data_IF_989056381417
#
_entry.id   IF_989056381417
#
_cell.length_a   1.000
_cell.length_b   1.000
_cell.length_c   1.000
_cell.angle_alpha   90.00
_cell.angle_beta   90.00
_cell.angle_gamma   90.00
#
_symmetry.space_group_name_H-M   'P 1'
#
loop_
_entity.id
_entity.type
_entity.pdbx_description
1 polymer ?
#
# COMPACT_ATOMS: atom_id res chain seq x y z
N UNK A 1 -10.16 -18.18 15.85
CA UNK A 1 -10.41 -16.96 16.48
C UNK A 1 -9.31 -15.83 16.85
N UNK A 2 -10.09 -14.42 16.48
CA UNK A 2 -8.51 -13.22 16.13
C UNK A 2 -8.39 -13.24 17.64
N UNK A 3 -7.08 -13.11 18.19
CA UNK A 3 -6.71 -12.61 19.79
C UNK A 3 -7.07 -11.41 20.30
N UNK A 4 -8.33 -11.28 20.16
CA UNK A 4 -8.85 -9.58 20.87
C UNK A 4 -7.39 -9.06 21.68
N UNK A 5 -7.32 -9.91 22.51
CA UNK A 5 -6.76 -9.20 23.48
C UNK A 5 -5.36 -8.27 23.32
N UNK A 6 -4.67 -8.75 22.15
CA UNK A 6 -3.55 -7.76 21.67
C UNK A 6 -4.33 -6.43 21.15
N UNK A 7 -5.75 -6.12 21.08
CA UNK A 7 -5.78 -4.82 20.85
C UNK A 7 -6.59 -3.83 22.26
N UNK A 8 -6.85 -4.51 22.99
CA UNK A 8 -7.37 -4.07 24.64
C UNK A 8 -6.40 -3.95 25.59
N UNK A 9 -6.47 -2.55 26.33
CA UNK A 9 -5.64 -2.08 27.22
C UNK A 9 -6.27 -1.27 28.60
N UNK A 10 -6.05 -1.00 29.46
CA UNK A 10 -6.67 -1.06 30.51
C UNK A 10 -6.78 0.56 30.86
N UNK A 11 -7.39 1.30 31.43
CA UNK A 11 -7.19 2.75 31.42
C UNK A 11 -6.25 3.39 32.07
N UNK A 12 -6.04 2.76 32.83
CA UNK A 12 -4.81 2.94 33.95
C UNK A 12 -3.09 2.66 33.97
N UNK A 13 -3.34 2.53 32.38
CA UNK A 13 -1.31 2.27 32.01
C UNK A 13 -0.93 3.69 31.45
N UNK A 14 -0.19 3.78 31.68
CA UNK A 14 0.53 4.81 30.58
C UNK A 14 1.14 5.12 29.10
N UNK A 15 1.01 5.94 29.07
CA UNK A 15 0.80 6.31 27.64
C UNK A 15 1.73 5.48 26.64
N UNK A 16 3.48 5.56 27.95
CA UNK A 16 4.68 4.59 27.44
C UNK A 16 4.56 3.48 26.78
N UNK A 17 3.59 2.43 27.50
CA UNK A 17 3.61 1.41 28.18
C UNK A 17 2.28 0.81 26.79
N UNK A 18 1.40 1.63 26.17
CA UNK A 18 0.46 1.62 25.44
C UNK A 18 0.94 1.74 23.73
N UNK A 19 2.21 2.71 23.74
CA UNK A 19 3.20 2.54 22.41
C UNK A 19 3.54 1.41 22.16
N UNK A 20 4.23 0.69 23.45
CA UNK A 20 5.23 -0.23 23.69
C UNK A 20 4.23 -1.23 22.93
N UNK A 21 3.07 -1.77 23.79
CA UNK A 21 1.92 -2.45 23.19
C UNK A 21 1.54 -2.56 21.83
N UNK A 22 1.25 -1.74 21.20
CA UNK A 22 0.83 -1.14 19.53
C UNK A 22 2.26 -1.84 18.74
N UNK A 23 3.40 -1.43 19.26
CA UNK A 23 4.67 -1.80 18.49
C UNK A 23 4.59 -3.26 18.36
N UNK A 24 5.03 -4.34 19.96
CA UNK A 24 4.97 -5.29 20.02
C UNK A 24 3.74 -6.46 18.96
N UNK A 25 2.80 -5.45 19.47
CA UNK A 25 1.42 -6.36 18.91
C UNK A 25 1.14 -6.00 17.65
N UNK A 26 2.02 -5.11 16.39
CA UNK A 26 1.82 -4.76 15.28
C UNK A 26 0.43 -4.37 15.66
N UNK A 27 -0.50 -3.65 15.93
CA UNK A 27 -1.95 -3.09 15.49
C UNK A 27 -1.68 -1.65 15.61
N UNK A 28 -2.72 -1.43 14.89
CA UNK A 28 -3.08 0.13 14.15
C UNK A 28 -3.95 1.40 15.62
N UNK A 29 -4.63 0.26 16.58
CA UNK A 29 -4.99 1.20 17.51
C UNK A 29 -5.10 0.43 18.76
N UNK A 30 -5.23 1.09 20.09
CA UNK A 30 -5.71 -0.12 21.04
C UNK A 30 -6.83 0.67 21.96
N UNK A 31 -7.86 -0.19 22.06
CA UNK A 31 -9.57 -0.04 22.94
C UNK A 31 -9.37 -0.27 24.18
N UNK A 32 -9.55 1.24 24.31
CA UNK A 32 -9.07 1.26 26.33
C UNK A 32 -10.25 1.45 26.85
N UNK A 33 -10.19 0.39 28.23
CA UNK A 33 -11.09 -0.45 28.64
C UNK A 33 -11.36 -0.23 30.26
N UNK A 34 -12.52 0.36 30.69
CA UNK A 34 -12.57 0.70 32.08
C UNK A 34 -12.29 -0.79 32.83
N UNK A 35 -12.70 -0.74 34.25
CA UNK A 35 -12.45 -1.83 35.09
C UNK A 35 -13.99 -3.08 34.83
N UNK A 36 -15.10 -2.46 33.98
CA UNK A 36 -15.87 -3.20 33.50
C UNK A 36 -15.67 -4.09 32.14
N UNK A 37 -14.38 -3.77 31.76
CA UNK A 37 -14.19 -3.91 30.20
C UNK A 37 -15.15 -3.71 29.33
N UNK A 38 -15.39 -2.38 29.29
CA UNK A 38 -16.29 -1.73 28.39
C UNK A 38 -15.16 -0.69 27.61
N UNK A 39 -15.40 -0.52 26.63
CA UNK A 39 -14.57 0.42 26.23
C UNK A 39 -14.82 2.09 26.11
N UNK A 40 -14.18 2.45 26.32
CA UNK A 40 -13.91 4.31 26.56
C UNK A 40 -13.25 5.05 26.00
N UNK A 41 -12.47 4.65 25.15
CA UNK A 41 -12.37 5.19 23.61
C UNK A 41 -10.73 4.83 22.69
N UNK A 42 -10.48 4.97 21.79
CA UNK A 42 -9.43 4.22 21.45
C UNK A 42 -7.93 5.18 21.48
N UNK A 43 -7.02 4.14 21.41
CA UNK A 43 -5.67 4.92 21.00
C UNK A 43 -4.76 4.96 19.64
N UNK A 44 -4.62 5.30 19.17
CA UNK A 44 -3.93 5.48 18.05
C UNK A 44 -2.62 5.78 17.86
N UNK A 45 -1.27 6.01 17.38
CA UNK A 45 -0.38 6.86 16.66
C UNK A 45 -0.09 7.98 16.48
N UNK A 46 -1.11 8.02 15.69
CA UNK A 46 -1.93 10.05 15.42
C UNK A 46 -2.46 10.43 16.72
N UNK A 47 -3.09 9.40 17.78
CA UNK A 47 -3.30 10.69 18.90
C UNK A 47 -1.95 10.29 19.51
N UNK A 48 -0.87 9.50 19.84
CA UNK A 48 0.29 9.83 20.53
C UNK A 48 1.19 11.17 19.76
N UNK A 49 0.83 11.34 18.23
CA UNK A 49 1.69 12.53 17.98
C UNK A 49 1.46 13.88 18.21
N UNK A 50 0.09 14.15 18.40
CA UNK A 50 -0.92 15.22 18.80
C UNK A 50 -0.48 15.30 20.45
N UNK A 51 -0.20 14.27 21.00
CA UNK A 51 0.03 14.41 22.34
C UNK A 51 1.93 15.05 23.04
N UNK A 52 2.58 14.58 21.81
CA UNK A 52 3.78 14.99 21.67
C UNK A 52 3.97 16.24 21.28
N UNK A 53 3.23 16.83 20.25
CA UNK A 53 3.36 18.02 19.77
C UNK A 53 2.71 19.19 20.56
N UNK A 54 2.04 18.22 21.73
CA UNK A 54 1.18 19.61 23.38
C UNK A 54 2.06 19.05 24.18
N UNK A 55 3.28 18.71 24.10
CA UNK A 55 4.49 18.51 25.38
C UNK A 55 3.94 17.59 26.28
N UNK A 56 2.91 16.92 26.31
CA UNK A 56 2.51 15.98 27.21
C UNK A 56 3.53 14.70 27.44
N UNK A 57 3.53 14.72 28.75
CA UNK A 57 4.40 13.41 29.52
C UNK A 57 3.86 12.16 29.27
N UNK A 58 5.09 11.41 28.34
CA UNK A 58 4.39 9.46 27.99
C UNK A 58 4.36 8.93 29.08
N UNK A 59 4.76 9.06 30.17
CA UNK A 59 4.66 8.68 31.47
C UNK A 59 2.91 9.22 32.41
N UNK A 60 2.56 9.57 31.99
CA UNK A 60 1.21 9.94 31.99
C UNK A 60 0.23 8.90 31.82
N UNK A 61 -1.27 8.93 32.61
CA UNK A 61 -2.06 7.97 32.19
C UNK A 61 -2.62 7.74 30.91
N UNK A 62 -2.92 6.57 30.34
CA UNK A 62 -3.18 6.95 28.69
C UNK A 62 -4.78 7.64 28.63
N UNK A 63 -5.58 7.13 30.12
CA UNK A 63 -6.99 8.00 30.02
C UNK A 63 -6.94 10.01 29.35
N UNK A 64 -5.74 10.23 29.88
CA UNK A 64 -5.99 11.66 29.19
C UNK A 64 -5.49 12.02 28.35
N UNK A 65 -5.32 11.32 26.69
CA UNK A 65 -5.29 11.38 25.97
C UNK A 65 -6.23 10.55 25.03
N UNK A 66 -7.06 9.97 24.90
CA UNK A 66 -7.45 8.66 24.61
C UNK A 66 -8.62 9.72 23.56
N UNK A 67 -8.89 9.25 22.33
CA UNK A 67 -10.32 9.64 21.15
C UNK A 67 -11.30 9.04 21.31
N UNK A 68 -12.11 9.61 22.28
CA UNK A 68 -13.94 9.18 23.02
C UNK A 68 -14.72 9.15 21.78
N UNK A 69 -14.34 9.98 20.67
CA UNK A 69 -15.07 10.12 19.46
C UNK A 69 -14.78 9.01 18.19
N UNK A 70 -14.78 8.28 18.47
CA UNK A 70 -13.79 6.94 17.40
C UNK A 70 -14.82 6.17 16.78
N UNK A 71 -14.28 5.94 15.78
CA UNK A 71 -15.35 5.16 14.71
C UNK A 71 -15.64 3.66 15.07
N UNK A 72 -16.69 3.12 15.01
CA UNK A 72 -16.70 1.37 15.56
C UNK A 72 -17.94 0.83 14.28
N UNK A 73 -18.35 -0.45 13.71
CA UNK A 73 -19.17 -0.97 13.54
C UNK A 73 -20.41 -1.54 15.22
N UNK A 74 -21.21 -2.13 14.75
CA UNK A 74 -22.23 -2.57 15.54
C UNK A 74 -21.88 -3.90 15.21
N UNK A 75 -22.30 -4.64 16.20
CA UNK A 75 -22.71 -6.41 16.15
C UNK A 75 -23.78 -7.01 15.41
N UNK A 76 -23.51 -7.22 14.34
CA UNK A 76 -24.50 -7.57 12.95
C UNK A 76 -24.72 -6.31 12.25
N UNK A 77 -23.33 -5.37 12.24
CA UNK A 77 -23.17 -4.57 10.63
C UNK A 77 -23.50 -5.17 9.41
N UNK A 78 -23.74 -4.31 8.43
CA UNK A 78 -23.44 -4.68 6.98
C UNK A 78 -22.05 -4.50 6.46
N UNK A 79 -22.14 -5.30 5.39
CA UNK A 79 -20.87 -5.25 4.44
C UNK A 79 -20.98 -3.28 4.04
N UNK A 80 -21.83 -2.84 3.62
CA UNK A 80 -21.86 -1.43 3.36
C UNK A 80 -21.79 -0.37 4.37
N UNK A 81 -21.81 -0.74 5.78
CA UNK A 81 -22.17 0.01 6.89
C UNK A 81 -20.14 0.38 6.88
N UNK A 82 -19.18 -0.84 6.75
CA UNK A 82 -18.44 -1.07 7.21
C UNK A 82 -17.55 -0.61 6.29
N UNK A 83 -18.24 -0.51 5.03
CA UNK A 83 -17.44 0.05 3.47
C UNK A 83 -17.70 2.05 3.80
N UNK A 84 -19.08 2.17 3.83
CA UNK A 84 -18.99 3.91 4.31
C UNK A 84 -18.12 4.17 4.74
N UNK A 85 -17.70 3.66 6.24
CA UNK A 85 -16.30 4.25 6.81
C UNK A 85 -15.97 4.32 6.70
N UNK A 86 -14.94 3.15 5.47
CA UNK A 86 -13.52 3.44 5.12
C UNK A 86 -13.53 4.51 4.22
N UNK A 87 -14.68 4.34 3.14
CA UNK A 87 -14.55 5.45 2.07
C UNK A 87 -14.47 6.65 2.56
N UNK A 88 -15.14 6.83 3.84
CA UNK A 88 -15.59 8.40 3.86
C UNK A 88 -14.36 9.19 4.96
N UNK A 89 -13.47 8.22 5.19
CA UNK A 89 -12.38 7.99 6.05
C UNK A 89 -10.55 7.44 5.59
N UNK A 90 -10.22 7.78 4.79
CA UNK A 90 -9.18 7.43 4.40
C UNK A 90 -8.00 6.86 5.38
N UNK A 91 -8.17 7.64 6.83
CA UNK A 91 -6.89 7.42 7.82
C UNK A 91 -7.49 6.17 8.28
N UNK A 92 -8.66 5.32 8.38
CA UNK A 92 -9.18 4.83 9.23
C UNK A 92 -8.75 3.14 8.35
N UNK A 93 -7.74 2.22 8.96
CA UNK A 93 -7.64 1.10 8.35
C UNK A 93 -7.65 -0.34 9.25
N UNK A 94 -8.22 -0.16 10.29
CA UNK A 94 -9.10 -1.22 11.58
C UNK A 94 -10.08 -0.60 11.55
N UNK A 95 -11.35 -1.00 12.00
CA UNK A 95 -12.62 -0.82 12.95
C UNK A 95 -12.89 -1.83 13.61
N UNK A 96 -13.15 -1.33 15.05
CA UNK A 96 -13.29 -2.02 16.17
C UNK A 96 -15.50 -2.35 16.08
N UNK A 97 -15.18 -3.80 16.28
CA UNK A 97 -16.27 -3.91 16.17
C UNK A 97 -17.08 -4.56 17.69
N UNK A 98 -17.91 -3.54 17.98
CA UNK A 98 -18.56 -3.62 19.57
C UNK A 98 -19.86 -4.16 19.68
N UNK A 99 -20.64 -5.17 20.46
CA UNK A 99 -21.74 -5.78 20.98
C UNK A 99 -22.13 -4.23 21.81
N UNK A 100 -23.88 -4.53 22.16
CA UNK A 100 -24.81 -3.49 22.98
C UNK A 100 -23.54 -2.92 23.93
N UNK A 101 -22.99 -3.99 25.16
CA UNK A 101 -22.15 -3.38 26.09
C UNK A 101 -21.04 -2.50 25.77
N UNK A 102 -20.25 -2.71 24.68
CA UNK A 102 -19.57 -1.24 24.19
C UNK A 102 -18.23 -2.83 24.33
N UNK A 103 -18.31 -3.75 24.24
CA UNK A 103 -16.89 -4.67 24.41
C UNK A 103 -16.68 -4.77 23.12
N UNK A 104 -15.78 -4.95 23.13
CA UNK A 104 -14.69 -5.66 21.54
C UNK A 104 -15.15 -6.73 20.88
N UNK A 105 -15.36 -7.06 20.18
CA UNK A 105 -15.79 -8.35 19.74
C UNK A 105 -15.20 -9.15 18.98
N UNK A 106 -14.36 -7.90 17.89
CA UNK A 106 -14.12 -8.05 16.37
C UNK A 106 -13.55 -7.07 16.12
N UNK A 107 -12.50 -7.12 15.25
CA UNK A 107 -11.87 -5.80 14.45
C UNK A 107 -12.15 -6.66 12.64
N UNK A 108 -12.54 -5.35 12.00
CA UNK A 108 -12.29 -5.14 10.80
C UNK A 108 -11.60 -4.79 10.41
N UNK A 109 -10.46 -5.00 9.13
CA UNK A 109 -9.66 -4.60 8.57
C UNK A 109 -10.19 -4.33 7.07
N UNK A 110 -9.63 -3.12 6.75
CA UNK A 110 -9.90 -2.21 5.10
C UNK A 110 -10.12 -3.10 3.82
N UNK A 111 -8.34 -3.71 4.27
CA UNK A 111 -8.43 -4.31 2.80
C UNK A 111 -9.18 -6.21 2.85
N UNK A 112 -10.04 -6.32 3.87
CA UNK A 112 -11.39 -7.33 3.66
C UNK A 112 -12.29 -6.73 3.11
N UNK A 113 -12.63 -5.65 3.54
CA UNK A 113 -13.74 -5.32 3.02
C UNK A 113 -13.63 -4.39 1.35
N UNK A 114 -12.38 -4.07 1.04
CA UNK A 114 -11.86 -3.83 0.08
C UNK A 114 -11.88 -4.42 -1.12
N UNK A 115 -11.71 -5.87 -0.74
CA UNK A 115 -12.08 -7.18 -1.35
C UNK A 115 -13.43 -7.41 -1.84
N UNK A 116 -14.52 -7.04 -0.99
CA UNK A 116 -15.78 -6.84 -1.13
C UNK A 116 -16.75 -5.69 -1.98
N UNK A 117 -16.11 -4.46 -1.47
CA UNK A 117 -16.13 -3.55 -2.31
C UNK A 117 -15.47 -3.39 -4.03
N UNK A 118 -14.76 -4.71 -4.49
CA UNK A 118 -14.71 -4.44 -5.74
C UNK A 118 -15.20 -5.64 -6.86
N UNK A 119 -16.27 -6.28 -5.66
CA UNK A 119 -17.20 -6.70 -6.42
C UNK A 119 -18.64 -5.95 -6.76
N UNK A 120 -18.63 -5.06 -6.15
CA UNK A 120 -19.50 -4.20 -6.16
C UNK A 120 -19.69 -3.03 -7.18
N UNK A 121 -18.13 -2.41 -7.66
CA UNK A 121 -18.17 -1.45 -8.89
C UNK A 121 -18.13 -2.36 -9.81
N UNK A 122 -18.90 -0.93 -10.66
CA UNK A 122 -18.71 -1.63 -12.13
C UNK A 122 -17.52 -2.07 -12.82
N UNK A 123 -17.50 -3.37 -12.67
CA UNK A 123 -15.98 -3.84 -13.37
C UNK A 123 -15.77 -3.66 -14.74
N UNK A 124 -16.97 -3.18 -15.26
CA UNK A 124 -16.92 -2.77 -17.16
C UNK A 124 -15.54 -2.24 -17.04
N UNK A 125 -15.44 -1.04 -16.66
CA UNK A 125 -14.45 0.40 -16.86
C UNK A 125 -13.11 -0.45 -16.87
N UNK A 126 -12.37 -1.29 -16.10
CA UNK A 126 -11.16 -1.66 -16.34
C UNK A 126 -11.05 -3.13 -17.00
N UNK A 127 -11.98 -3.64 -17.68
CA UNK A 127 -11.93 -4.98 -18.20
C UNK A 127 -11.13 -4.87 -19.67
N UNK A 128 -11.20 -3.66 -20.36
CA UNK A 128 -10.43 -3.39 -21.53
C UNK A 128 -9.13 -2.51 -21.62
N UNK A 129 -8.67 -1.75 -19.84
CA UNK A 129 -7.55 -1.34 -19.51
C UNK A 129 -6.86 -2.40 -19.66
N UNK A 130 -5.62 -2.26 -20.90
CA UNK A 130 -4.14 -3.68 -20.56
C UNK A 130 -3.34 -2.95 -19.40
N UNK A 131 -2.88 -3.89 -18.50
CA UNK A 131 -2.09 -3.29 -17.38
C UNK A 131 -0.87 -3.82 -18.41
N UNK A 132 0.32 -3.14 -18.52
CA UNK A 132 1.76 -3.69 -19.28
C UNK A 132 2.79 -3.68 -18.31
N UNK A 133 3.39 -4.82 -17.68
CA UNK A 133 4.21 -5.32 -16.96
C UNK A 133 5.85 -5.50 -17.45
N UNK A 134 6.37 -4.59 -17.05
CA UNK A 134 7.66 -4.21 -17.30
C UNK A 134 9.04 -5.57 -17.05
N UNK A 135 8.68 -6.48 -17.09
CA UNK A 135 9.61 -7.96 -17.14
C UNK A 135 11.08 -8.12 -17.61
N UNK A 136 11.26 -7.34 -18.46
CA UNK A 136 12.18 -7.46 -19.42
C UNK A 136 13.62 -7.05 -18.48
N UNK A 137 13.60 -6.41 -17.58
CA UNK A 137 15.18 -5.87 -16.64
C UNK A 137 16.11 -7.18 -16.14
N UNK A 138 17.35 -6.94 -16.41
CA UNK A 138 18.51 -8.21 -16.09
C UNK A 138 18.27 -7.90 -13.94
N UNK A 139 17.84 -7.22 -13.81
CA UNK A 139 17.73 -7.23 -11.85
C UNK A 139 19.21 -7.09 -11.39
N UNK A 140 20.22 -6.49 -12.02
CA UNK A 140 21.52 -6.80 -11.72
C UNK A 140 21.67 -6.44 -10.15
N UNK A 141 21.04 -5.32 -9.57
CA UNK A 141 20.79 -4.82 -7.88
C UNK A 141 20.63 -6.40 -7.33
N UNK A 142 19.67 -7.39 -7.21
CA UNK A 142 19.63 -8.84 -6.86
C UNK A 142 20.27 -9.86 -7.15
N UNK A 143 21.26 -9.55 -7.37
CA UNK A 143 22.72 -10.41 -7.60
C UNK A 143 22.69 -11.29 -6.52
N UNK A 144 22.92 -12.43 -6.00
CA UNK A 144 23.32 -13.13 -7.14
C UNK A 144 21.86 -14.05 -7.31
N UNK A 145 20.66 -13.65 -6.83
CA UNK A 145 19.16 -14.70 -7.34
C UNK A 145 18.78 -14.21 -8.56
N UNK A 146 19.06 -13.13 -9.59
CA UNK A 146 19.01 -12.70 -10.47
C UNK A 146 19.48 -13.58 -11.93
N UNK A 147 20.76 -13.93 -11.49
CA UNK A 147 22.01 -14.88 -11.89
C UNK A 147 21.23 -16.07 -12.12
N UNK A 148 19.75 -16.84 -11.45
CA UNK A 148 19.54 -18.05 -11.41
C UNK A 148 18.10 -17.88 -12.19
N UNK A 149 17.16 -17.00 -11.11
CA UNK A 149 15.06 -16.63 -11.49
C UNK A 149 15.77 -14.95 -12.09
N UNK A 150 14.43 -15.00 -13.08
CA UNK A 150 13.85 -13.51 -13.42
C UNK A 150 13.23 -12.86 -11.95
N UNK A 151 13.92 -11.35 -12.31
CA UNK A 151 13.52 -10.86 -10.61
C UNK A 151 11.90 -10.80 -10.77
N UNK A 152 11.01 -10.91 -11.89
CA UNK A 152 9.28 -11.10 -11.51
C UNK A 152 9.10 -12.45 -10.95
N UNK A 153 10.24 -13.72 -11.11
CA UNK A 153 9.70 -14.74 -10.37
C UNK A 153 10.39 -15.04 -9.12
N UNK A 154 11.05 -13.84 -8.74
CA UNK A 154 11.54 -14.17 -6.63
C UNK A 154 10.11 -14.05 -6.45
N UNK A 155 10.66 -14.86 -5.42
CA UNK A 155 9.47 -15.35 -4.65
C UNK A 155 8.45 -14.06 -3.10
N UNK A 156 7.76 -13.86 -3.16
CA UNK A 156 7.77 -12.92 -1.40
C UNK A 156 6.99 -14.04 -0.64
N UNK A 157 6.91 -14.50 0.02
CA UNK A 157 5.57 -16.05 0.80
C UNK A 157 6.13 -16.87 -0.33
N UNK A 158 4.43 -16.99 -0.58
CA UNK A 158 4.67 -17.98 -1.21
C UNK A 158 4.14 -17.80 -3.21
N UNK A 159 4.08 -16.94 -2.97
CA UNK A 159 4.03 -16.44 -4.57
C UNK A 159 5.21 -15.82 -5.26
N UNK A 160 5.55 -15.81 -6.55
CA UNK A 160 6.37 -15.02 -7.11
C UNK A 160 5.75 -13.36 -7.47
N UNK A 161 6.79 -12.14 -6.85
CA UNK A 161 6.28 -11.30 -7.06
C UNK A 161 5.46 -10.42 -8.09
N UNK A 162 5.50 -10.85 -9.60
CA UNK A 162 4.75 -10.52 -10.72
C UNK A 162 3.06 -11.32 -10.39
N UNK A 163 2.71 -12.63 -9.78
CA UNK A 163 1.76 -12.81 -9.44
C UNK A 163 0.72 -11.58 -8.79
N UNK A 164 2.18 -11.70 -7.30
CA UNK A 164 1.21 -10.13 -6.54
C UNK A 164 0.59 -9.05 -7.17
N UNK A 165 0.92 -8.23 -7.94
CA UNK A 165 1.36 -7.38 -8.74
C UNK A 165 -0.28 -7.29 -9.79
N UNK A 166 -0.05 -8.74 -9.97
CA UNK A 166 -1.29 -9.06 -10.89
C UNK A 166 -2.55 -9.45 -10.27
N UNK A 167 -2.87 -9.82 -9.39
CA UNK A 167 -4.21 -10.43 -8.58
C UNK A 167 -4.05 -9.01 -8.24
N UNK A 168 -3.22 -7.67 -7.38
CA UNK A 168 -3.87 -6.63 -7.03
C UNK A 168 -4.97 -5.64 -8.25
N UNK A 169 -4.12 -5.55 -9.72
CA UNK A 169 -4.70 -5.24 -10.69
C UNK A 169 -5.62 -6.01 -10.83
N UNK A 170 -5.99 -7.53 -10.80
CA UNK A 170 -7.05 -7.98 -11.05
C UNK A 170 -7.93 -7.58 -10.13
N UNK A 171 -7.68 -7.57 -8.74
CA UNK A 171 -8.89 -6.93 -7.82
C UNK A 171 -9.51 -6.09 -8.08
N UNK A 172 -9.18 -4.88 -8.98
CA UNK A 172 -10.07 -3.73 -9.71
C UNK A 172 -10.66 -4.12 -10.78
N UNK A 173 -10.62 -5.39 -11.19
CA UNK A 173 -11.28 -5.78 -12.68
C UNK A 173 -10.14 -5.70 -13.57
N UNK A 174 -9.27 -5.22 -13.96
CA UNK A 174 -8.11 -5.60 -14.77
C UNK A 174 -7.80 -7.18 -15.14
N UNK A 175 -7.91 -7.18 -16.62
CA UNK A 175 -8.37 -8.46 -17.21
C UNK A 175 -7.75 -8.83 -18.39
N UNK A 176 -6.73 -7.85 -18.61
CA UNK A 176 -5.56 -7.79 -19.89
C UNK A 176 -4.51 -7.14 -19.26
N UNK A 177 -3.33 -8.24 -19.53
CA UNK A 177 -1.80 -7.97 -18.91
C UNK A 177 -0.68 -8.38 -20.48
N UNK A 178 -0.10 -7.72 -20.53
CA UNK A 178 1.16 -7.57 -21.24
C UNK A 178 2.51 -7.73 -20.44
N UNK A 179 3.23 -8.35 -20.35
CA UNK A 179 3.84 -8.95 -20.16
C UNK A 179 5.55 -8.38 -21.12
N UNK A 180 6.34 -7.48 -20.70
CA UNK A 180 7.68 -7.12 -21.49
C UNK A 180 8.59 -7.86 -20.74
N UNK A 181 9.05 -9.27 -22.10
CA UNK A 181 10.06 -10.20 -21.44
C UNK A 181 10.97 -9.88 -21.87
N UNK A 182 12.43 -10.39 -21.80
CA UNK A 182 13.38 -10.15 -22.85
C UNK A 182 14.30 -11.34 -21.92
N UNK A 183 15.66 -11.38 -21.35
CA UNK A 183 16.17 -12.51 -20.74
C UNK A 183 16.04 -13.07 -20.18
N UNK A 184 15.95 -14.56 -20.14
CA UNK A 184 15.04 -15.49 -19.04
C UNK A 184 13.40 -15.49 -19.21
N UNK A 185 13.03 -14.95 -20.23
CA UNK A 185 11.67 -14.97 -20.88
C UNK A 185 11.26 -16.29 -20.68
N UNK A 186 11.68 -17.51 -21.16
CA UNK A 186 10.86 -18.53 -21.39
C UNK A 186 10.60 -18.62 -20.00
N UNK A 187 11.39 -18.51 -18.96
CA UNK A 187 10.98 -19.07 -17.37
C UNK A 187 10.18 -18.55 -16.92
N UNK A 188 9.29 -17.19 -17.61
CA UNK A 188 8.32 -16.44 -17.12
C UNK A 188 7.08 -16.85 -18.29
N UNK A 189 7.25 -17.53 -19.51
CA UNK A 189 6.22 -17.78 -19.96
C UNK A 189 5.51 -19.26 -19.61
N UNK A 190 6.87 -20.28 -19.26
CA UNK A 190 6.68 -21.63 -18.02
C UNK A 190 5.58 -21.40 -17.24
N UNK A 191 6.37 -20.48 -15.97
CA UNK A 191 5.36 -20.37 -15.36
C UNK A 191 3.83 -20.11 -15.26
N UNK A 192 3.46 -19.14 -16.32
CA UNK A 192 1.97 -18.66 -17.02
C UNK A 192 1.40 -20.16 -17.60
N UNK A 193 2.31 -20.71 -18.34
CA UNK A 193 1.57 -21.81 -19.51
C UNK A 193 1.14 -23.00 -18.19
N UNK A 194 2.44 -23.29 -16.92
CA UNK A 194 2.43 -24.77 -16.05
C UNK A 194 0.98 -24.23 -15.31
N UNK A 195 1.08 -23.19 -15.07
CA UNK A 195 -0.04 -22.80 -14.16
C UNK A 195 -1.24 -22.37 -14.82
N UNK A 196 -2.80 -23.12 -13.94
CA UNK A 196 -3.55 -22.36 -14.73
C UNK A 196 -4.44 -21.22 -14.09
N UNK A 197 -3.76 -19.76 -14.41
CA UNK A 197 -3.97 -19.11 -14.08
C UNK A 197 -4.82 -17.82 -14.42
N UNK A 198 -6.03 -17.16 -13.38
CA UNK A 198 -7.21 -16.99 -14.24
C UNK A 198 -6.98 -15.32 -15.04
N UNK A 199 -5.65 -15.22 -15.96
CA UNK A 199 -5.42 -13.79 -16.49
C UNK A 199 -5.17 -13.81 -18.11
N UNK A 200 -5.67 -12.88 -18.81
CA UNK A 200 -5.40 -13.05 -20.41
C UNK A 200 -3.95 -12.66 -20.18
N UNK A 201 -3.01 -12.96 -20.98
CA UNK A 201 -1.73 -12.85 -20.91
C UNK A 201 -0.98 -12.60 -22.39
N UNK A 202 -0.70 -11.65 -22.77
CA UNK A 202 0.28 -11.73 -23.85
C UNK A 202 1.69 -11.52 -23.43
N UNK A 203 2.82 -11.88 -24.06
CA UNK A 203 4.20 -11.47 -24.09
C UNK A 203 4.33 -10.45 -25.59
N UNK A 204 5.11 -9.51 -24.69
CA UNK A 204 5.87 -8.89 -25.65
C UNK A 204 7.58 -9.01 -25.58
N UNK A 205 7.74 -9.49 -26.68
CA UNK A 205 10.04 -9.74 -26.41
C UNK A 205 10.20 -8.56 -26.94
N UNK A 206 11.08 -8.07 -25.89
CA UNK A 206 12.48 -7.07 -26.16
C UNK A 206 13.90 -8.29 -26.86
N UNK A 207 14.25 -8.19 -28.04
CA UNK A 207 15.14 -8.66 -28.46
C UNK A 207 16.51 -7.60 -28.10
N UNK A 208 16.60 -6.42 -27.46
CA UNK A 208 17.18 -5.03 -27.00
C UNK A 208 16.17 -5.09 -25.73
N UNK A 209 17.69 -4.09 -24.94
CA UNK A 209 16.81 -3.56 -23.42
C UNK A 209 16.28 -2.57 -23.95
N UNK A 210 15.35 -2.10 -24.02
CA UNK A 210 14.35 -0.35 -24.62
C UNK A 210 14.61 -0.03 -23.52
N UNK A 211 14.89 0.07 -22.59
CA UNK A 211 14.78 1.10 -21.35
C UNK A 211 12.85 0.31 -20.07
N UNK A 212 12.71 1.58 -20.15
CA UNK A 212 11.67 1.55 -19.29
C UNK A 212 10.36 1.78 -20.01
N UNK A 213 10.24 2.75 -21.19
CA UNK A 213 9.39 2.44 -21.80
C UNK A 213 9.31 1.64 -23.13
N UNK A 214 10.69 1.45 -23.47
CA UNK A 214 10.76 1.19 -24.54
C UNK A 214 9.84 -0.19 -25.31
N UNK A 215 8.93 -1.13 -24.44
CA UNK A 215 8.66 -2.18 -24.33
C UNK A 215 6.95 -1.30 -25.12
N UNK A 216 6.34 -0.29 -24.38
CA UNK A 216 5.15 0.53 -25.12
C UNK A 216 5.36 0.73 -26.70
N UNK A 217 6.60 0.87 -27.47
CA UNK A 217 6.41 0.88 -28.39
C UNK A 217 6.34 -0.03 -29.94
N UNK A 218 6.26 -1.35 -28.64
CA UNK A 218 5.99 -2.64 -29.62
C UNK A 218 4.42 -3.13 -28.97
N UNK A 219 3.75 -2.15 -28.66
CA UNK A 219 2.12 -2.56 -28.49
C UNK A 219 1.84 -2.60 -30.08
N UNK A 220 1.02 -3.22 -30.43
CA UNK A 220 0.47 -3.53 -31.83
C UNK A 220 -0.68 -3.20 -31.71
N UNK A 221 -1.41 -3.06 -30.83
CA UNK A 221 -2.51 -2.33 -30.68
C UNK A 221 -2.99 -1.27 -30.30
N UNK A 222 -3.38 0.12 -31.24
CA UNK A 222 -4.15 1.53 -30.76
C UNK A 222 -5.01 1.34 -29.53
N UNK A 223 -5.11 1.35 -28.39
CA UNK A 223 -6.19 1.32 -27.55
C UNK A 223 -6.44 2.92 -27.53
N UNK A 224 -8.16 3.09 -27.90
CA UNK A 224 -8.71 4.22 -27.57
C UNK A 224 -8.47 4.36 -25.77
N UNK A 225 -7.55 5.07 -25.30
CA UNK A 225 -7.63 5.40 -24.20
C UNK A 225 -6.48 5.43 -23.29
N UNK A 226 -6.14 4.94 -22.14
CA UNK A 226 -5.27 4.92 -21.40
C UNK A 226 -5.08 3.49 -21.26
N UNK A 227 -3.36 3.56 -20.62
CA UNK A 227 -2.99 1.73 -20.59
C UNK A 227 -2.13 2.12 -18.96
N UNK A 228 -2.20 1.12 -18.13
CA UNK A 228 -1.66 1.14 -16.74
C UNK A 228 0.03 0.12 -17.19
N UNK A 229 1.31 1.20 -17.07
CA UNK A 229 2.29 0.52 -16.68
C UNK A 229 2.88 0.38 -15.42
N UNK A 230 3.58 -1.08 -15.19
CA UNK A 230 3.75 -1.16 -14.22
C UNK A 230 5.32 -1.63 -13.88
N UNK A 231 6.26 -1.47 -13.21
CA UNK A 231 7.36 -2.61 -12.93
C UNK A 231 6.95 -3.81 -12.46
N UNK A 232 7.89 -5.14 -12.29
CA UNK A 232 7.46 -6.24 -12.22
C UNK A 232 7.96 -6.39 -10.65
N UNK A 233 8.68 -5.06 -10.06
CA UNK A 233 8.99 -5.48 -8.56
C UNK A 233 8.51 -4.59 -7.70
N UNK A 234 7.34 -3.97 -7.94
CA UNK A 234 6.99 -2.75 -6.92
C UNK A 234 5.38 -3.07 -6.73
N UNK A 235 5.34 -3.65 -5.53
CA UNK A 235 4.02 -3.72 -4.79
C UNK A 235 3.61 -2.34 -4.26
N UNK A 236 2.40 -1.68 -4.74
CA UNK A 236 1.92 -0.61 -3.63
C UNK A 236 0.68 -1.11 -3.63
N UNK A 237 -0.06 -0.43 -2.12
CA UNK A 237 -1.85 -0.64 -1.79
C UNK A 237 -2.32 0.90 -2.22
N UNK A 238 -2.82 0.63 -3.02
CA UNK A 238 -3.40 2.24 -3.75
C UNK A 238 -4.95 1.69 -4.24
N UNK A 239 -5.27 2.74 -4.34
CA UNK A 239 -6.75 2.38 -5.07
C UNK A 239 -6.47 3.11 -6.73
N UNK A 240 -6.54 1.83 -7.45
CA UNK A 240 -6.56 2.20 -9.00
C UNK A 240 -7.08 3.21 -9.28
N UNK A 241 -8.60 2.58 -9.14
CA UNK A 241 -9.47 3.96 -9.66
C UNK A 241 -9.46 5.39 -9.42
N UNK A 242 -9.24 5.31 -7.77
CA UNK A 242 -8.39 6.77 -7.62
C UNK A 242 -7.68 7.48 -8.84
N UNK A 243 -6.98 6.86 -8.82
CA UNK A 243 -5.65 7.30 -9.68
C UNK A 243 -6.23 7.16 -11.16
N UNK A 244 -6.88 6.30 -12.16
CA UNK A 244 -7.85 6.90 -13.20
C UNK A 244 -8.39 7.59 -13.06
N UNK A 245 -9.33 7.73 -12.14
CA UNK A 245 -10.21 9.15 -12.40
C UNK A 245 -9.75 10.04 -12.19
N UNK A 246 -8.60 10.34 -11.54
CA UNK A 246 -7.25 11.54 -11.17
C UNK A 246 -6.76 11.84 -12.48
N UNK A 247 -6.13 10.68 -13.46
CA UNK A 247 -5.70 10.80 -14.79
C UNK A 247 -6.88 11.03 -15.86
N UNK A 248 -8.47 10.86 -16.10
CA UNK A 248 -9.34 11.28 -16.79
C UNK A 248 -9.45 12.79 -16.41
N UNK A 249 -10.23 12.86 -15.17
CA UNK A 249 -10.85 13.76 -14.60
C UNK A 249 -9.30 14.94 -15.39
N UNK A 250 -8.18 15.21 -14.75
CA UNK A 250 -7.23 15.67 -15.40
C UNK A 250 -6.87 16.02 -16.55
N UNK A 251 -7.51 14.81 -17.89
CA UNK A 251 -6.96 14.90 -19.26
C UNK A 251 -5.85 14.79 -19.18
N UNK A 252 -4.36 14.43 -18.24
CA UNK A 252 -3.29 14.16 -18.58
C UNK A 252 -2.41 13.12 -19.50
N UNK A 253 -1.49 13.68 -19.98
CA UNK A 253 -1.14 12.43 -21.06
C UNK A 253 -0.07 11.62 -20.55
N UNK A 254 0.10 11.75 -19.10
CA UNK A 254 1.22 10.87 -18.47
C UNK A 254 0.86 10.89 -16.66
N UNK A 255 0.72 10.28 -15.92
CA UNK A 255 0.36 10.25 -14.37
C UNK A 255 1.13 9.21 -13.96
N UNK A 256 2.46 10.03 -13.02
CA UNK A 256 3.01 9.15 -12.52
C UNK A 256 2.63 8.85 -10.93
N UNK A 257 2.37 7.16 -10.58
CA UNK A 257 2.32 7.55 -9.11
C UNK A 257 3.65 7.43 -8.02
N UNK A 258 3.75 8.22 -6.97
CA UNK A 258 4.63 8.48 -6.27
C UNK A 258 4.23 8.46 -5.07
N UNK A 259 5.20 7.88 -4.29
CA UNK A 259 5.38 6.89 -2.96
C UNK A 259 6.13 8.24 -1.82
N UNK A 260 5.38 9.33 -0.93
CA UNK A 260 6.36 9.57 0.20
C UNK A 260 6.82 8.57 0.75
N UNK A 261 8.30 9.09 1.19
CA UNK A 261 9.66 8.32 1.99
C UNK A 261 9.50 9.96 2.87
N UNK A 262 9.78 8.96 4.30
CA UNK A 262 10.67 9.60 4.98
C UNK A 262 12.21 9.06 5.47
N UNK A 263 12.83 10.04 5.72
CA UNK A 263 14.60 9.55 5.84
C UNK A 263 14.87 10.36 6.85
N UNK A 264 15.16 9.78 7.74
CA UNK A 264 15.52 10.56 9.32
C UNK A 264 17.37 9.64 9.03
N UNK A 265 18.04 11.50 8.83
CA UNK A 265 19.60 10.71 9.11
C UNK A 265 20.18 11.07 10.75
N UNK A 266 20.69 9.72 11.61
CA UNK A 266 20.56 9.71 12.81
C UNK A 266 21.97 10.32 13.29
N UNK A 267 22.31 11.18 12.24
CA UNK A 267 23.81 11.91 12.80
C UNK A 267 23.86 13.37 12.53
N UNK A 268 24.56 14.51 13.20
CA UNK A 268 24.43 15.40 12.16
C UNK A 268 25.10 15.87 10.79
N UNK A 269 23.92 16.66 10.33
CA UNK A 269 24.44 17.19 8.97
C UNK A 269 25.31 18.33 8.64
N UNK A 270 26.33 18.16 8.00
CA UNK A 270 27.18 19.55 7.73
C UNK A 270 27.00 20.44 6.82
N UNK A 271 26.66 21.58 6.61
CA UNK A 271 26.12 22.20 5.67
C UNK A 271 27.39 22.93 5.39
N UNK A 272 28.17 22.85 4.24
CA UNK A 272 29.00 24.07 3.49
C UNK A 272 29.41 24.55 2.98
N UNK A 273 29.46 25.97 2.87
CA UNK A 273 29.61 27.06 1.37
C UNK A 273 30.81 26.15 0.54
N UNK A 274 30.25 26.50 -0.66
CA UNK A 274 31.45 26.64 -2.13
C UNK A 274 32.87 26.65 -1.89
N UNK A 275 33.89 27.17 -0.57
CA UNK A 275 35.04 27.25 -0.18
C UNK A 275 35.14 26.14 0.69
N UNK A 276 34.17 25.33 1.14
CA UNK A 276 34.26 24.07 2.39
C UNK A 276 34.19 25.05 3.59
N UNK A 277 34.28 25.99 3.75
CA UNK A 277 33.75 26.76 5.07
C UNK A 277 32.32 25.93 5.62
N UNK A 278 32.36 25.81 7.05
CA UNK A 278 31.24 25.34 7.45
C UNK A 278 30.21 26.26 7.77
N UNK A 279 29.29 26.27 7.55
CA UNK A 279 27.91 27.12 7.60
C UNK A 279 27.45 26.83 8.95
N UNK A 280 26.68 25.79 9.23
CA UNK A 280 25.59 25.32 10.26
C UNK A 280 25.76 23.19 10.12
N UNK A 281 25.27 22.72 11.01
CA UNK A 281 25.11 21.61 11.60
C UNK A 281 23.78 21.21 11.68
N UNK A 282 22.98 20.64 10.86
CA UNK A 282 21.31 20.23 11.29
C UNK A 282 21.68 19.02 12.16
N UNK A 283 21.16 18.54 13.47
CA UNK A 283 21.14 17.19 14.17
C UNK A 283 20.07 16.55 14.05
N UNK A 284 20.47 15.24 13.09
CA UNK A 284 19.74 14.45 12.72
C UNK A 284 18.34 14.89 12.42
N UNK A 285 18.67 15.56 10.74
CA UNK A 285 17.32 16.26 10.34
C UNK A 285 16.60 15.05 9.46
N UNK A 286 15.45 15.23 9.27
CA UNK A 286 14.34 14.58 8.64
C UNK A 286 14.12 15.22 7.40
N UNK A 287 13.86 14.15 5.94
CA UNK A 287 14.00 14.56 4.91
C UNK A 287 12.68 13.78 4.57
N UNK A 288 11.67 14.84 3.34
CA UNK A 288 10.44 13.86 3.04
C UNK A 288 10.55 14.01 1.18
N UNK A 289 10.65 13.30 0.76
CA UNK A 289 11.27 12.64 -0.49
C UNK A 289 9.49 12.18 -1.30
N UNK A 290 9.07 12.71 -2.50
CA UNK A 290 8.32 11.78 -3.38
C UNK A 290 9.29 10.95 -4.08
N UNK A 291 8.96 9.92 -4.02
CA UNK A 291 9.78 9.04 -4.78
C UNK A 291 9.10 7.67 -5.96
N UNK A 292 9.30 7.68 -7.01
CA UNK A 292 8.85 7.48 -7.98
C UNK A 292 8.33 5.88 -7.59
N UNK A 293 7.33 5.27 -8.02
CA UNK A 293 6.94 3.92 -7.48
C UNK A 293 6.99 2.91 -8.57
N UNK A 294 7.08 3.80 -9.94
CA UNK A 294 7.33 2.57 -11.08
C UNK A 294 5.89 2.36 -11.25
N UNK A 295 5.16 3.07 -11.40
CA UNK A 295 3.76 2.89 -11.58
C UNK A 295 3.15 4.08 -12.39
N UNK A 296 2.71 3.68 -13.40
CA UNK A 296 2.02 5.09 -14.28
C UNK A 296 0.61 4.83 -14.79
N UNK A 297 0.13 5.40 -16.01
CA UNK A 297 -0.57 5.79 -16.99
C UNK A 297 -0.14 6.58 -17.47
N UNK A 298 -0.70 5.94 -18.56
CA UNK A 298 0.27 6.67 -20.01
C UNK A 298 -1.59 6.45 -21.06
N UNK A 299 -1.62 7.79 -21.80
CA UNK A 299 -2.50 7.68 -22.99
C UNK A 299 -1.59 6.78 -24.15
N UNK A 300 -2.78 6.16 -24.97
CA UNK A 300 -2.23 5.27 -25.85
C UNK A 300 -1.92 5.78 -27.24
N UNK A 301 -1.95 7.41 -27.09
CA UNK A 301 -1.69 8.53 -28.15
C UNK A 301 -0.32 8.86 -28.05
N UNK A 302 0.21 8.62 -26.87
CA UNK A 302 1.69 8.82 -26.80
C UNK A 302 2.24 7.85 -27.60
#
# INVERSE_FOLDING_TARGET
MKKLNKYVIAENVSIRDSIKKIDIEHVNFLAITNSKKKIIGLFTMGDFRRCVLKGLDINENISTIINKKFKFLEEGFSTTQAIDIFDNDGSVSDLPVLCKDKKLIDVVYRNEYVADLKNSFDNEVFKNIPVIIMAGGKGKRMDPFTRILPKSLIPIGNEPIIKIIMDKFKNFGFSEFKISINDKGQMIKSYFYDNDLPYNIKFIEEHKPLGTAGALSKIETKYNGSIFVSNCDIVINTDYKAIHDFHFEGSYDLTLVASMRHYKIPYGVCNLDNAGKLNNIDEKPEYDFLVNTGVYIVQSSL
#
